data_IF_961788958379
#
_entry.id   IF_961788958379
#
_cell.length_a   1.000
_cell.length_b   1.000
_cell.length_c   1.000
_cell.angle_alpha   90.00
_cell.angle_beta   90.00
_cell.angle_gamma   90.00
#
_symmetry.space_group_name_H-M   'P 1'
#
loop_
_entity.id
_entity.type
_entity.pdbx_description
1 polymer ?
#
# COMPACT_ATOMS: atom_id res chain seq x y z
N UNK A 1 -9.78 9.57 8.70
CA UNK A 1 -10.84 9.41 7.74
C UNK A 1 -9.81 9.64 6.28
N UNK A 2 -9.06 9.61 6.05
CA UNK A 2 -8.10 9.66 4.79
C UNK A 2 -8.04 7.97 4.65
N UNK A 3 -7.64 6.96 5.41
CA UNK A 3 -7.40 5.80 5.81
C UNK A 3 -8.15 4.73 5.16
N UNK A 4 -9.68 5.51 5.73
CA UNK A 4 -10.74 4.72 5.23
C UNK A 4 -11.41 5.49 3.36
N UNK A 5 -10.82 6.42 2.90
CA UNK A 5 -11.07 6.99 1.92
C UNK A 5 -10.14 5.78 1.20
N UNK A 6 -8.82 6.13 1.36
CA UNK A 6 -8.05 4.99 0.69
C UNK A 6 -8.31 3.27 0.91
N UNK A 7 -8.96 3.16 1.85
CA UNK A 7 -9.21 1.40 1.89
C UNK A 7 -10.45 0.84 1.27
N UNK A 8 -11.17 2.35 0.82
CA UNK A 8 -12.65 2.46 -0.19
C UNK A 8 -12.11 2.32 -1.39
N UNK A 9 -11.28 3.53 -1.77
CA UNK A 9 -10.62 3.29 -3.45
C UNK A 9 -9.70 1.80 -3.51
N UNK A 10 -9.34 1.65 -2.96
CA UNK A 10 -8.17 0.05 -3.04
C UNK A 10 -9.22 -0.97 -3.01
N UNK A 11 -10.65 -1.38 -2.36
CA UNK A 11 -11.39 -2.23 -2.42
C UNK A 11 -12.31 -2.67 -3.64
N UNK A 12 -13.02 -1.19 -3.67
CA UNK A 12 -13.92 -1.01 -5.38
C UNK A 12 -12.87 -0.67 -6.57
N UNK A 13 -11.61 -0.28 -6.44
CA UNK A 13 -11.20 -0.32 -7.49
C UNK A 13 -10.04 -1.58 -7.63
N UNK A 14 -9.81 -2.50 -7.09
CA UNK A 14 -9.10 -3.44 -6.97
C UNK A 14 -8.64 -4.30 -8.16
N UNK A 15 -9.42 -4.27 -9.36
CA UNK A 15 -9.12 -4.39 -10.74
C UNK A 15 -8.94 -3.67 -11.58
N UNK A 16 -8.82 -2.39 -11.23
CA UNK A 16 -8.04 -1.01 -12.27
C UNK A 16 -7.03 -0.34 -11.57
N UNK A 17 -6.34 0.03 -12.83
CA UNK A 17 -5.32 1.22 -11.89
C UNK A 17 -5.10 2.23 -11.44
N UNK A 18 -5.12 2.74 -10.37
CA UNK A 18 -5.89 3.72 -9.82
C UNK A 18 -3.83 4.34 -9.83
N UNK A 19 -4.19 5.61 -10.14
CA UNK A 19 -3.09 6.48 -10.65
C UNK A 19 -3.74 7.77 -9.53
N UNK A 20 -3.19 8.07 -8.91
CA UNK A 20 -2.85 8.82 -7.58
C UNK A 20 -2.14 10.02 -7.26
N UNK A 21 -2.48 11.32 -7.83
CA UNK A 21 -1.90 13.00 -7.14
C UNK A 21 -2.25 13.03 -6.74
N UNK A 22 -0.93 12.94 -5.15
CA UNK A 22 -1.32 13.79 -4.14
C UNK A 22 -0.17 14.44 -3.43
N UNK A 23 -0.44 15.76 -2.62
CA UNK A 23 0.52 16.28 -1.37
C UNK A 23 1.01 15.58 -0.35
N UNK A 24 0.10 14.86 -0.31
CA UNK A 24 0.36 14.02 1.52
C UNK A 24 0.82 12.59 1.03
N UNK A 25 2.38 12.54 1.98
CA UNK A 25 3.05 11.46 1.83
C UNK A 25 1.80 10.42 2.20
N UNK A 26 1.38 10.15 3.57
CA UNK A 26 0.83 9.61 4.18
C UNK A 26 -0.39 9.06 2.91
N UNK A 27 -0.89 9.43 1.79
CA UNK A 27 -1.56 9.21 1.20
C UNK A 27 -1.17 8.14 -0.29
N UNK A 28 0.37 8.41 -0.28
CA UNK A 28 0.91 8.45 -1.16
C UNK A 28 1.84 6.72 -0.92
N UNK A 29 2.04 6.91 0.36
CA UNK A 29 3.21 5.29 1.30
C UNK A 29 2.38 4.15 1.34
N UNK A 30 1.32 3.74 0.86
CA UNK A 30 1.23 2.59 0.68
C UNK A 30 0.41 2.43 -1.21
N UNK A 31 1.20 3.22 -1.58
CA UNK A 31 0.60 2.96 -2.79
C UNK A 31 1.56 1.87 -3.38
N UNK A 32 1.66 0.72 -4.52
CA UNK A 32 2.48 -0.16 -5.06
C UNK A 32 3.53 0.46 -6.03
N UNK A 33 3.74 1.47 -6.09
CA UNK A 33 4.77 2.41 -6.64
C UNK A 33 4.47 3.88 -6.35
N UNK A 34 5.66 4.46 -6.38
CA UNK A 34 5.76 5.81 -6.45
C UNK A 34 6.64 6.33 -7.51
N UNK A 35 6.02 7.21 -8.19
CA UNK A 35 6.77 7.93 -8.89
C UNK A 35 6.93 9.69 -8.54
N UNK A 36 8.15 10.14 -8.80
CA UNK A 36 8.67 11.19 -8.05
C UNK A 36 8.88 12.22 -9.55
N UNK A 37 8.26 13.09 -10.13
CA UNK A 37 8.07 14.26 -10.83
C UNK A 37 8.60 15.43 -10.67
N UNK A 38 9.81 16.35 -11.43
CA UNK A 38 10.49 17.39 -11.09
C UNK A 38 10.29 18.07 -12.62
N UNK A 39 10.56 19.33 -12.66
CA UNK A 39 10.60 20.23 -14.28
C UNK A 39 10.11 19.37 -15.31
N UNK A 40 8.54 18.47 -15.14
CA UNK A 40 8.60 17.65 -16.59
C UNK A 40 9.28 16.07 -16.68
N UNK A 41 10.00 15.95 -15.50
CA UNK A 41 10.87 14.51 -16.02
C UNK A 41 10.82 13.54 -14.74
N UNK A 42 10.52 12.94 -15.52
CA UNK A 42 11.13 11.83 -14.36
C UNK A 42 12.19 11.30 -13.53
N UNK A 43 11.66 11.71 -12.50
CA UNK A 43 13.48 11.08 -11.22
C UNK A 43 13.19 10.36 -10.72
N UNK A 44 12.14 9.46 -10.06
CA UNK A 44 12.62 8.44 -9.74
C UNK A 44 11.27 7.59 -9.76
N UNK A 45 10.99 6.24 -9.84
CA UNK A 45 10.08 5.39 -9.89
C UNK A 45 10.30 3.56 -9.26
N UNK A 46 9.99 3.57 -8.05
CA UNK A 46 10.02 2.26 -7.41
C UNK A 46 9.06 2.03 -6.36
N UNK A 47 9.12 1.34 -5.22
CA UNK A 47 8.45 0.80 -4.09
C UNK A 47 8.23 1.90 -3.44
N UNK A 48 7.61 2.52 -2.33
CA UNK A 48 7.94 3.44 -1.31
C UNK A 48 9.02 3.19 -0.31
N UNK A 49 9.21 1.63 -0.05
CA UNK A 49 10.17 1.04 0.51
C UNK A 49 11.77 1.16 -0.15
N UNK A 50 11.66 0.97 -1.19
CA UNK A 50 12.81 0.53 -2.02
C UNK A 50 13.73 2.46 -2.18
N UNK A 51 12.65 3.26 -2.57
CA UNK A 51 13.05 4.48 -2.58
C UNK A 51 13.41 5.22 -1.16
N UNK A 52 12.84 4.93 0.02
CA UNK A 52 12.94 5.19 1.41
C UNK A 52 14.64 4.69 1.83
N UNK A 53 14.59 3.25 0.78
CA UNK A 53 16.32 2.47 1.67
C UNK A 53 17.26 3.42 1.26
N UNK A 54 17.19 4.30 -0.18
CA UNK A 54 17.87 5.37 -0.35
C UNK A 54 17.97 6.83 -0.16
N UNK A 55 18.84 6.66 0.54
CA UNK A 55 19.62 8.27 1.02
C UNK A 55 19.66 9.32 0.20
N UNK A 56 19.98 9.32 -0.82
CA UNK A 56 20.00 10.06 -2.30
C UNK A 56 18.81 10.44 -2.86
N UNK A 57 17.50 9.95 -2.36
CA UNK A 57 16.37 9.74 -3.03
C UNK A 57 15.53 11.33 -2.56
N UNK A 58 14.74 11.72 -3.92
CA UNK A 58 14.00 12.79 -3.66
C UNK A 58 12.67 12.66 -2.90
N UNK A 59 11.95 11.54 -2.83
CA UNK A 59 11.24 10.81 -2.33
C UNK A 59 11.91 10.98 -0.65
N UNK A 60 12.96 10.64 -0.68
CA UNK A 60 13.74 10.43 1.08
C UNK A 60 13.35 11.56 1.69
N UNK A 61 14.24 13.14 0.87
CA UNK A 61 14.23 14.16 1.35
C UNK A 61 12.91 14.90 1.43
N UNK A 62 11.75 14.68 0.29
CA UNK A 62 10.33 14.89 0.91
C UNK A 62 9.84 14.62 2.55
N UNK A 63 10.36 13.26 2.64
CA UNK A 63 9.87 12.70 3.63
C UNK A 63 10.33 13.16 4.98
N UNK A 64 11.63 13.77 4.74
CA UNK A 64 12.31 14.23 6.12
C UNK A 64 11.95 15.62 6.23
N UNK A 65 11.92 16.18 5.50
CA UNK A 65 10.74 16.91 5.45
C UNK A 65 9.67 17.59 6.71
N UNK A 66 8.95 16.07 7.04
CA UNK A 66 7.66 15.90 7.26
C UNK A 66 7.84 16.10 9.17
N UNK A 67 9.40 16.02 9.10
CA UNK A 67 9.72 16.33 11.07
C UNK A 67 9.83 14.80 11.31
N UNK A 68 10.62 14.78 12.13
CA UNK A 68 11.35 13.89 12.87
C UNK A 68 10.09 12.51 13.10
N UNK A 69 9.20 12.61 13.82
CA UNK A 69 8.08 11.98 14.38
C UNK A 69 7.29 11.40 13.35
N UNK A 70 6.71 12.30 11.71
CA UNK A 70 6.29 11.84 11.22
C UNK A 70 6.75 11.04 10.25
N UNK A 71 8.23 11.51 9.70
CA UNK A 71 9.61 10.83 8.81
C UNK A 71 9.63 9.37 9.91
N UNK A 72 9.79 8.87 10.76
CA UNK A 72 9.70 7.25 11.33
C UNK A 72 8.58 7.13 11.30
N UNK A 73 7.42 7.73 11.41
CA UNK A 73 6.06 6.93 11.04
C UNK A 73 5.92 6.80 9.92
N UNK A 74 5.93 7.28 9.00
CA UNK A 74 5.75 7.08 7.26
C UNK A 74 6.87 6.03 6.58
N UNK A 75 8.23 6.28 7.35
CA UNK A 75 9.46 4.97 6.97
C UNK A 75 8.67 3.52 7.69
N UNK A 76 8.18 3.58 9.11
CA UNK A 76 7.52 2.51 9.36
C UNK A 76 6.00 1.84 8.51
N UNK A 77 5.39 2.65 8.13
CA UNK A 77 4.09 2.49 7.46
C UNK A 77 4.96 1.70 5.87
N UNK A 78 5.75 2.26 5.12
CA UNK A 78 6.68 1.89 4.21
C UNK A 78 6.84 0.43 4.47
N UNK A 79 7.70 -0.24 5.71
CA UNK A 79 8.12 -1.36 5.43
C UNK A 79 7.41 -2.35 6.11
N UNK A 80 6.19 -1.50 6.86
CA UNK A 80 5.02 -2.62 6.65
C UNK A 80 4.10 -3.06 5.83
N UNK A 81 4.14 -2.02 4.72
CA UNK A 81 3.43 -2.35 3.36
C UNK A 81 3.98 -3.13 2.59
N UNK A 82 5.05 -2.89 2.46
CA UNK A 82 6.54 -3.97 1.89
C UNK A 82 6.16 -5.64 2.39
N UNK A 83 6.14 -5.93 3.46
CA UNK A 83 5.77 -7.05 4.41
C UNK A 83 4.65 -7.43 3.71
N UNK A 84 3.62 -6.62 4.09
CA UNK A 84 2.14 -7.25 3.44
C UNK A 84 2.23 -7.59 2.34
N UNK A 85 2.45 -7.13 0.97
CA UNK A 85 3.15 -7.26 0.15
C UNK A 85 3.72 -8.50 -0.38
N UNK A 86 4.55 -9.52 0.27
CA UNK A 86 5.29 -10.44 0.09
C UNK A 86 4.36 -11.71 0.64
N UNK A 87 3.82 -11.12 1.69
CA UNK A 87 2.49 -12.29 2.59
C UNK A 87 1.14 -12.20 1.36
N UNK A 88 0.74 -11.67 0.71
CA UNK A 88 -0.01 -11.22 -0.24
C UNK A 88 0.03 -12.57 -1.81
N UNK A 89 1.66 -12.37 -1.99
CA UNK A 89 2.24 -13.14 -3.19
C UNK A 89 2.35 -14.39 -2.94
N UNK A 90 2.56 -15.07 -1.57
CA UNK A 90 2.32 -16.25 -1.30
C UNK A 90 0.96 -16.90 -1.03
N UNK A 91 0.17 -16.01 -1.03
CA UNK A 91 -1.00 -16.55 -1.08
C UNK A 91 -1.84 -16.79 -2.32
N UNK A 92 -1.85 -15.78 -3.34
CA UNK A 92 -1.85 -16.22 -4.97
C UNK A 92 -1.71 -17.76 -5.58
N UNK A 93 -1.50 -19.01 -4.84
CA UNK A 93 -1.45 -20.28 -5.42
C UNK A 93 -2.43 -20.95 -5.32
N UNK A 94 -3.51 -20.43 -4.03
CA UNK A 94 -5.09 -21.25 -4.13
C UNK A 94 -5.77 -21.09 -5.12
N UNK A 95 -5.85 -21.94 -6.48
CA UNK A 95 -6.81 -22.04 -7.23
C UNK A 95 -7.23 -23.47 -6.42
N UNK A 96 -8.36 -23.22 -5.93
CA UNK A 96 -9.26 -23.57 -6.33
C UNK A 96 -10.69 -23.66 -5.84
N UNK A 97 -11.48 -23.62 -6.58
CA UNK A 97 -13.12 -23.13 -6.63
C UNK A 97 -13.08 -23.58 -5.35
N UNK A 98 -14.45 -23.40 -4.38
CA UNK A 98 -15.19 -23.55 -3.43
C UNK A 98 -16.27 -23.66 -3.60
N UNK A 99 -16.92 -24.74 -3.81
CA UNK A 99 -19.03 -25.13 -4.47
C UNK A 99 -19.42 -24.60 -2.90
N UNK A 100 -20.42 -24.11 -3.35
CA UNK A 100 -21.77 -23.50 -2.03
C UNK A 100 -22.19 -24.82 -1.52
N UNK A 101 -22.26 -24.74 -0.52
CA UNK A 101 -23.02 -25.74 0.20
C UNK A 101 -22.85 -25.33 1.74
N UNK A 102 -24.34 -24.76 2.19
CA UNK A 102 -25.67 -25.06 2.87
C UNK A 102 -24.89 -26.21 3.74
N UNK A 103 -25.27 -26.33 5.12
CA UNK A 103 -25.57 -27.62 6.08
C UNK A 103 -24.73 -27.09 7.69
N UNK A 104 -24.35 -26.58 8.54
CA UNK A 104 -24.55 -26.95 9.86
C UNK A 104 -24.81 -26.03 10.53
N UNK A 105 -26.12 -25.79 10.70
CA UNK A 105 -27.00 -25.51 12.09
C UNK A 105 -28.05 -26.92 12.36
N UNK A 106 -27.85 -27.99 12.84
CA UNK A 106 -28.08 -28.94 13.59
C UNK A 106 -27.62 -29.70 14.70
N UNK A 107 -26.53 -28.80 15.44
CA UNK A 107 -26.01 -29.76 16.60
C UNK A 107 -25.72 -28.60 17.84
N UNK A 108 -26.62 -27.37 18.15
CA UNK A 108 -26.80 -26.84 19.18
C UNK A 108 -28.17 -26.78 20.19
N UNK A 109 -29.24 -27.37 20.00
CA UNK A 109 -29.86 -27.59 20.90
C UNK A 109 -30.44 -28.99 21.66
N UNK A 110 -29.59 -29.23 21.91
CA UNK A 110 -30.19 -30.34 22.83
C UNK A 110 -28.80 -30.27 24.09
#
# INVERSE_FOLDING_TARGET
TDELIQRAIREQFKNCTVLTVAHRLRTVIDSDRIMVLSHGKLLEFDSPYALLHNSESEFTSLIDQTGAAESDHLRELAHLSALKANFKNQNFNDNNDLPSEEEETDLLMK
#
